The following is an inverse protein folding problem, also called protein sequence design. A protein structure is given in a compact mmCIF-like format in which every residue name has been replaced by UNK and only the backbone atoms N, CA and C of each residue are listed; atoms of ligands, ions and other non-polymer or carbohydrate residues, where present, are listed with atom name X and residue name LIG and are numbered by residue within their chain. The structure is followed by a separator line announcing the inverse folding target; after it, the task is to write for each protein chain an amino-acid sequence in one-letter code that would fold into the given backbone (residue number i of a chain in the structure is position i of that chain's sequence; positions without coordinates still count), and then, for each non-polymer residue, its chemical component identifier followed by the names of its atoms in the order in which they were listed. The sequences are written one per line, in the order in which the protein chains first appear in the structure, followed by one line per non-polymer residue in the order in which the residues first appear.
data_IF_524587272829
#
_entry.id   IF_524587272829
#
_cell.length_a   1.000
_cell.length_b   1.000
_cell.length_c   1.000
_cell.angle_alpha   90.00
_cell.angle_beta   90.00
_cell.angle_gamma   90.00
#
_symmetry.space_group_name_H-M   'P 1'
#
loop_
_entity.id
_entity.type
_entity.pdbx_description
1 polymer ?
#
# COMPACT_ATOMS: atom_id res chain seq x y z
N UNK A 1 24.24 -7.92 -5.91
CA UNK A 1 22.87 -7.70 -4.88
C UNK A 1 21.66 -7.00 -5.37
N UNK A 2 21.23 -7.65 -6.41
CA UNK A 2 20.24 -6.54 -7.41
C UNK A 2 18.95 -7.59 -7.05
N UNK A 3 19.18 -8.76 -6.18
CA UNK A 3 17.69 -9.64 -6.35
C UNK A 3 16.90 -9.51 -4.67
N UNK A 4 17.62 -8.53 -4.00
CA UNK A 4 16.50 -8.09 -2.88
C UNK A 4 15.24 -7.43 -2.94
N UNK A 5 15.20 -6.23 -3.70
CA UNK A 5 14.15 -5.85 -3.09
C UNK A 5 13.25 -6.29 -4.57
N UNK A 6 13.21 -7.04 -5.19
CA UNK A 6 12.12 -7.97 -5.92
C UNK A 6 11.48 -8.77 -5.26
N UNK A 7 12.14 -9.04 -4.32
CA UNK A 7 11.22 -10.54 -3.13
C UNK A 7 10.70 -10.16 -2.00
N UNK A 8 9.96 -8.85 -1.54
CA UNK A 8 9.33 -8.37 -1.06
C UNK A 8 8.34 -8.22 -1.34
N UNK A 9 7.73 -7.90 -2.54
CA UNK A 9 6.56 -7.98 -3.51
C UNK A 9 5.85 -9.20 -3.31
N UNK A 10 6.17 -10.15 -3.33
CA UNK A 10 5.68 -11.50 -3.42
C UNK A 10 5.14 -12.32 -2.53
N UNK A 11 4.67 -12.39 -1.03
CA UNK A 11 4.89 -12.96 -0.22
C UNK A 11 3.56 -12.74 0.53
N UNK A 12 2.74 -11.82 -0.08
CA UNK A 12 1.09 -11.36 0.05
C UNK A 12 0.52 -12.07 -0.01
N UNK A 13 0.33 -13.12 -1.26
CA UNK A 13 -0.74 -13.89 -1.99
C UNK A 13 -1.01 -15.10 -1.51
N UNK A 14 -0.75 -16.02 -0.33
CA UNK A 14 -0.88 -17.33 0.40
C UNK A 14 -1.56 -17.04 1.70
N UNK A 15 -3.13 -16.45 1.45
CA UNK A 15 -4.07 -17.70 2.57
C UNK A 15 -5.67 -16.73 2.65
N UNK A 16 -5.67 -17.58 1.44
CA UNK A 16 -7.38 -17.63 1.34
C UNK A 16 -8.03 -18.60 1.05
N UNK A 17 -8.43 -19.80 1.87
CA UNK A 17 -9.07 -20.97 1.31
C UNK A 17 -9.27 -21.53 2.71
N UNK A 18 -10.46 -22.12 2.66
CA UNK A 18 -11.43 -22.64 3.48
C UNK A 18 -12.19 -22.27 5.00
N UNK A 19 -13.36 -21.83 5.03
CA UNK A 19 -14.44 -21.77 5.58
C UNK A 19 -15.55 -23.20 5.03
N UNK A 20 -15.36 -24.35 5.08
CA UNK A 20 -16.14 -25.67 5.49
C UNK A 20 -17.22 -25.17 5.86
N UNK A 21 -18.68 -25.12 5.43
CA UNK A 21 -19.79 -25.61 6.44
C UNK A 21 -19.69 -26.83 7.08
N UNK A 22 -20.30 -26.78 8.43
CA UNK A 22 -21.09 -28.56 8.65
C UNK A 22 -22.80 -28.56 8.53
N UNK A 23 -23.23 -29.54 7.84
CA UNK A 23 -24.55 -29.53 7.28
C UNK A 23 -25.00 -30.58 8.91
N UNK A 24 -25.50 -30.00 9.45
CA UNK A 24 -25.97 -31.14 11.13
C UNK A 24 -27.24 -31.12 10.24
N UNK A 25 -27.75 -32.36 10.90
CA UNK A 25 -28.85 -33.57 10.38
C UNK A 25 -29.92 -33.17 11.74
N UNK A 26 -31.34 -33.15 10.81
CA UNK A 26 -32.63 -34.21 11.33
C UNK A 26 -33.12 -33.89 13.03
N UNK A 27 -33.70 -33.69 13.78
CA UNK A 27 -35.15 -34.63 14.20
C UNK A 27 -34.70 -34.92 15.49
N UNK A 28 -35.03 -34.39 16.53
CA UNK A 28 -36.48 -35.36 17.36
C UNK A 28 -37.61 -33.90 18.36
N UNK A 29 -38.97 -35.01 18.55
CA UNK A 29 -39.81 -34.04 18.89
C UNK A 29 -40.07 -34.58 20.27
N UNK A 30 -40.14 -33.57 20.96
CA UNK A 30 -40.97 -34.08 22.77
C UNK A 30 -40.64 -32.89 23.32
N UNK A 31 -41.40 -33.28 24.76
CA UNK A 31 -42.98 -32.67 24.92
C UNK A 31 -43.02 -31.12 25.65
N UNK A 32 -44.08 -30.66 25.79
CA UNK A 32 -44.82 -29.59 26.49
C UNK A 32 -43.79 -29.47 27.53
N UNK A 33 -42.89 -28.00 27.76
CA UNK A 33 -42.59 -27.69 28.80
C UNK A 33 -43.55 -25.96 29.00
N UNK A 34 -44.00 -25.35 30.07
CA UNK A 34 -45.28 -24.85 29.93
C UNK A 34 -43.76 -23.07 29.97
N UNK A 35 -44.03 -22.24 28.16
CA UNK A 35 -43.39 -21.37 28.15
C UNK A 35 -43.03 -20.30 29.80
N UNK A 36 -41.64 -19.61 29.83
CA UNK A 36 -41.68 -18.34 30.45
C UNK A 36 -41.72 -17.64 29.75
N UNK A 37 -42.55 -16.39 30.17
CA UNK A 37 -42.65 -15.08 29.07
C UNK A 37 -41.30 -14.30 28.38
N UNK A 38 -41.72 -14.03 27.24
CA UNK A 38 -40.80 -13.61 26.72
C UNK A 38 -39.54 -12.42 27.50
N UNK A 39 -38.79 -12.88 27.76
CA UNK A 39 -37.75 -12.08 28.13
C UNK A 39 -37.18 -11.32 26.68
N UNK A 40 -37.28 -9.97 27.00
CA UNK A 40 -37.00 -8.93 25.50
C UNK A 40 -35.60 -8.67 25.77
N UNK A 41 -35.07 -9.88 24.54
CA UNK A 41 -34.07 -10.30 24.05
C UNK A 41 -33.53 -8.80 23.59
N UNK A 42 -32.85 -7.72 23.88
CA UNK A 42 -32.61 -6.67 23.28
C UNK A 42 -31.68 -7.37 21.77
N UNK A 43 -32.63 -7.49 20.85
CA UNK A 43 -31.85 -7.58 19.19
C UNK A 43 -30.90 -6.83 18.52
N UNK A 44 -29.65 -7.57 19.53
CA UNK A 44 -28.41 -6.71 19.07
C UNK A 44 -28.92 -6.80 17.31
N UNK A 45 -28.88 -5.30 16.74
CA UNK A 45 -28.78 -5.36 15.35
C UNK A 45 -27.47 -5.80 14.87
N UNK A 46 -27.23 -6.58 14.17
CA UNK A 46 -25.78 -7.39 13.61
C UNK A 46 -24.93 -5.79 12.73
N UNK A 47 -23.90 -5.43 12.98
CA UNK A 47 -23.46 -4.42 12.79
C UNK A 47 -23.28 -4.42 11.26
N UNK A 48 -24.01 -3.53 11.02
CA UNK A 48 -23.85 -2.99 9.22
C UNK A 48 -22.41 -3.16 9.22
N UNK A 49 -22.10 -4.18 8.00
CA UNK A 49 -20.42 -3.83 7.59
C UNK A 49 -20.04 -2.30 7.11
N UNK A 50 -18.94 -2.02 7.09
CA UNK A 50 -18.80 -0.25 7.14
C UNK A 50 -18.99 -0.61 5.40
N UNK A 51 -19.88 0.28 4.66
CA UNK A 51 -20.32 1.17 3.29
C UNK A 51 -18.94 1.21 2.69
N UNK A 52 -18.20 0.09 1.61
CA UNK A 52 -17.38 1.06 0.44
C UNK A 52 -17.48 2.21 0.26
N UNK A 53 -16.18 2.99 0.63
CA UNK A 53 -15.64 3.91 0.14
C UNK A 53 -15.42 4.25 -0.96
N UNK A 54 -15.60 5.56 -1.95
CA UNK A 54 -15.21 5.57 -3.04
C UNK A 54 -13.84 5.53 -3.28
N UNK A 55 -13.16 4.99 -4.44
CA UNK A 55 -11.90 4.75 -4.86
C UNK A 55 -11.10 6.37 -4.16
N UNK A 56 -11.65 7.32 -5.24
CA UNK A 56 -11.53 8.82 -5.05
C UNK A 56 -11.72 9.71 -3.69
N UNK A 57 -11.44 8.99 -2.61
CA UNK A 57 -12.07 9.58 -1.53
C UNK A 57 -10.93 10.56 -0.95
N UNK A 58 -11.55 11.59 0.15
CA UNK A 58 -10.26 12.29 0.56
C UNK A 58 -8.73 11.73 0.71
N UNK A 59 -9.10 10.65 1.73
CA UNK A 59 -7.83 9.76 2.16
C UNK A 59 -7.09 9.58 0.75
N UNK A 60 -7.62 8.94 -0.06
CA UNK A 60 -6.48 7.70 -1.19
C UNK A 60 -6.48 9.37 -2.36
N UNK A 61 -7.27 10.78 -2.49
CA UNK A 61 -6.57 11.61 -2.74
C UNK A 61 -5.26 12.53 -2.32
N UNK A 62 -4.97 12.29 -0.73
CA UNK A 62 -4.31 12.62 -0.41
C UNK A 62 -3.20 11.98 -0.37
N UNK A 63 -3.18 10.40 -0.40
CA UNK A 63 -1.81 9.39 0.11
C UNK A 63 -1.45 9.43 -1.34
N UNK A 64 -2.32 9.60 -2.76
CA UNK A 64 -1.61 9.52 -3.97
C UNK A 64 -1.10 10.78 -4.08
N UNK A 65 -1.42 12.07 -3.69
CA UNK A 65 -0.68 13.13 -4.03
C UNK A 65 0.65 13.04 -3.23
N UNK A 66 0.55 12.54 -2.10
CA UNK A 66 1.75 11.93 -1.14
C UNK A 66 2.51 11.04 -1.63
N UNK A 67 2.45 9.96 -2.62
CA UNK A 67 3.68 9.31 -3.30
C UNK A 67 4.02 9.94 -4.63
N UNK A 68 2.73 11.15 -5.27
CA UNK A 68 3.43 12.14 -6.54
C UNK A 68 4.73 12.95 -6.12
N UNK A 69 4.31 13.58 -4.86
CA UNK A 69 5.04 14.38 -3.91
C UNK A 69 6.61 13.74 -3.51
N UNK A 70 6.16 12.64 -2.63
CA UNK A 70 7.96 11.86 -2.53
C UNK A 70 8.43 11.80 -4.23
N UNK A 71 7.56 10.96 -4.94
CA UNK A 71 8.64 11.01 -6.19
C UNK A 71 9.22 12.17 -6.76
N UNK A 72 8.55 13.62 -6.56
CA UNK A 72 8.97 14.65 -7.15
C UNK A 72 10.42 15.08 -6.10
N UNK A 73 10.40 14.78 -4.80
CA UNK A 73 11.50 15.23 -3.83
C UNK A 73 12.49 13.85 -4.27
N UNK A 74 12.25 12.79 -4.36
CA UNK A 74 13.53 11.70 -4.98
C UNK A 74 14.13 12.37 -6.30
N UNK A 75 13.06 12.44 -7.15
CA UNK A 75 14.00 12.99 -8.35
C UNK A 75 14.94 14.67 -8.09
N UNK A 76 14.53 15.20 -6.82
CA UNK A 76 15.16 16.28 -6.52
C UNK A 76 15.86 16.29 -5.91
N UNK A 77 15.94 15.00 -4.92
CA UNK A 77 16.97 14.80 -3.65
C UNK A 77 17.86 14.15 -4.49
N UNK A 78 18.12 12.80 -5.53
CA UNK A 78 18.67 12.76 -6.51
C UNK A 78 19.39 13.46 -7.08
N UNK A 79 19.42 14.13 -7.79
CA UNK A 79 19.83 15.41 -8.50
C UNK A 79 20.61 16.29 -7.62
N UNK A 80 20.07 16.44 -6.70
CA UNK A 80 21.20 17.01 -5.87
C UNK A 80 22.20 16.13 -5.03
N UNK A 81 21.58 14.98 -4.72
CA UNK A 81 22.79 14.08 -4.57
C UNK A 81 24.30 14.21 -5.48
N UNK A 82 23.86 14.09 -6.88
CA UNK A 82 24.53 13.74 -7.92
C UNK A 82 25.63 14.97 -7.93
N UNK A 83 24.51 16.25 -8.16
CA UNK A 83 25.42 17.61 -7.81
C UNK A 83 26.71 17.39 -6.56
N UNK A 84 26.29 17.06 -5.75
CA UNK A 84 27.27 16.69 -4.77
C UNK A 84 28.78 15.64 -4.95
N UNK A 85 28.69 15.31 -6.49
CA UNK A 85 29.98 14.26 -7.00
C UNK A 85 29.33 12.58 -6.35
N UNK A 86 27.96 12.72 -6.14
CA UNK A 86 27.67 11.04 -5.89
C UNK A 86 27.07 10.47 -6.85
N UNK A 87 27.45 9.02 -6.98
CA UNK A 87 26.54 8.05 -7.66
C UNK A 87 25.82 7.43 -7.07
N UNK A 88 24.78 7.02 -8.22
CA UNK A 88 23.29 6.04 -7.94
C UNK A 88 24.14 5.31 -8.00
N UNK A 89 23.48 3.88 -7.45
CA UNK A 89 24.17 2.95 -7.67
C UNK A 89 22.87 1.89 -8.01
N UNK A 90 21.98 2.16 -7.59
CA UNK A 90 20.41 1.56 -7.77
C UNK A 90 19.92 1.55 -9.15
N UNK A 91 20.17 2.71 -10.08
CA UNK A 91 19.67 3.15 -11.21
C UNK A 91 20.18 3.34 -12.21
N UNK A 92 20.84 2.60 -13.54
CA UNK A 92 21.55 2.74 -14.31
C UNK A 92 21.82 4.16 -14.40
N UNK A 93 23.11 4.68 -14.94
CA UNK A 93 23.85 5.85 -15.04
C UNK A 93 23.10 6.60 -16.69
N UNK A 94 22.80 5.34 -17.62
CA UNK A 94 22.06 5.94 -18.70
C UNK A 94 20.49 6.57 -18.69
N UNK A 95 20.27 6.05 -17.48
CA UNK A 95 18.77 6.28 -16.79
C UNK A 95 18.59 7.38 -16.30
N UNK A 96 19.70 7.76 -15.16
CA UNK A 96 19.31 8.70 -13.74
C UNK A 96 20.56 9.61 -14.69
N UNK A 97 20.94 9.72 -15.30
CA UNK A 97 21.94 11.03 -16.00
C UNK A 97 20.87 11.81 -17.24
N UNK A 98 20.21 11.16 -17.55
CA UNK A 98 19.05 11.40 -18.56
C UNK A 98 17.73 11.94 -17.75
N UNK A 99 17.46 13.52 -17.37
CA UNK A 99 16.56 13.88 -16.91
C UNK A 99 14.90 13.72 -17.12
N UNK A 100 14.77 13.42 -18.40
CA UNK A 100 13.50 13.01 -19.10
C UNK A 100 13.62 11.45 -18.86
N UNK A 101 14.47 10.73 -18.70
CA UNK A 101 14.42 8.76 -18.27
C UNK A 101 13.89 8.87 -16.83
N UNK A 102 14.67 9.71 -16.25
CA UNK A 102 14.27 9.42 -14.75
C UNK A 102 13.03 10.02 -14.43
N UNK A 103 13.04 11.64 -14.61
CA UNK A 103 11.57 11.39 -14.32
C UNK A 103 10.32 10.71 -15.14
N UNK A 104 10.83 9.97 -15.58
CA UNK A 104 9.37 9.14 -16.65
C UNK A 104 9.70 7.78 -15.81
N UNK A 105 10.44 7.36 -15.19
CA UNK A 105 11.11 6.27 -14.33
C UNK A 105 9.86 6.79 -12.83
N UNK A 106 10.74 8.06 -12.30
CA UNK A 106 9.56 8.60 -11.32
C UNK A 106 8.14 8.54 -11.37
N UNK A 107 7.41 9.00 -12.25
CA UNK A 107 6.09 9.13 -12.96
C UNK A 107 5.67 7.43 -13.10
N UNK A 108 6.51 6.92 -13.86
CA UNK A 108 5.48 5.22 -13.84
C UNK A 108 5.99 4.62 -12.47
N UNK A 109 6.66 5.04 -11.41
CA UNK A 109 6.21 4.41 -10.03
C UNK A 109 5.77 4.94 -9.47
N UNK A 110 5.02 6.13 -9.37
CA UNK A 110 3.48 6.49 -8.80
C UNK A 110 2.36 5.82 -9.57
N UNK A 111 2.70 5.88 -10.78
CA UNK A 111 1.32 5.58 -11.97
C UNK A 111 1.23 4.10 -11.52
N UNK A 112 2.42 3.41 -11.34
CA UNK A 112 1.85 1.69 -10.89
C UNK A 112 1.80 1.70 -9.07
N UNK A 113 2.04 2.48 -8.72
CA UNK A 113 1.11 2.25 -7.03
C UNK A 113 -0.28 2.75 -6.84
N UNK A 114 -0.30 3.67 -7.78
CA UNK A 114 -1.88 4.12 -7.83
C UNK A 114 -2.75 3.12 -8.30
N UNK A 115 -2.13 2.10 -9.21
CA UNK A 115 -2.67 1.12 -10.57
C UNK A 115 -2.98 0.53 -9.29
N UNK A 116 -1.81 -0.57 -8.90
CA UNK A 116 -2.33 -1.50 -7.34
C UNK A 116 -3.00 -0.79 -6.55
N UNK A 117 -3.23 -0.05 -5.78
CA UNK A 117 -4.06 0.52 -4.77
C UNK A 117 -5.46 0.61 -5.73
N UNK A 118 -5.97 0.80 -7.05
CA UNK A 118 -7.33 0.73 -7.54
C UNK A 118 -7.16 -0.46 -7.79
N UNK A 119 -6.52 -1.58 -8.57
CA UNK A 119 -6.54 -3.24 -8.05
C UNK A 119 -7.07 -3.59 -6.68
N UNK A 120 -6.57 -3.30 -6.08
CA UNK A 120 -6.81 -3.47 -4.67
C UNK A 120 -8.29 -3.07 -4.16
N UNK A 121 -8.70 -2.15 -4.25
CA UNK A 121 -10.47 -1.27 -4.30
C UNK A 121 -11.05 -2.00 -4.81
N UNK A 122 -10.64 -2.53 -6.15
CA UNK A 122 -11.94 -3.20 -7.52
C UNK A 122 -12.26 -4.69 -6.75
N UNK A 123 -11.00 -5.19 -6.02
CA UNK A 123 -11.10 -6.42 -5.27
C UNK A 123 -11.56 -6.71 -3.99
N UNK A 124 -11.79 -5.70 -3.48
CA UNK A 124 -12.61 -5.11 -2.33
C UNK A 124 -11.24 -5.10 -0.99
N UNK A 125 -10.39 -5.04 -1.48
CA UNK A 125 -9.14 -5.30 -0.32
C UNK A 125 -8.85 -3.94 0.01
N UNK A 126 -9.85 -3.41 0.69
CA UNK A 126 -9.30 -1.70 1.35
C UNK A 126 -8.27 -1.30 2.24
N UNK A 127 -8.06 -2.18 2.82
CA UNK A 127 -6.90 -1.85 3.74
C UNK A 127 -5.63 -2.32 2.73
N UNK A 128 -5.25 -2.74 2.05
CA UNK A 128 -4.12 -2.77 1.08
C UNK A 128 -4.03 -1.92 0.34
N UNK A 129 -4.97 -1.59 -0.10
CA UNK A 129 -5.61 -0.34 -0.92
C UNK A 129 -4.27 0.47 -0.31
N UNK A 130 -4.77 1.51 0.70
CA UNK A 130 -4.15 2.36 1.32
C UNK A 130 -2.55 1.94 1.92
N UNK A 131 -2.53 1.00 1.90
CA UNK A 131 -1.19 0.63 2.71
C UNK A 131 -0.11 0.38 1.51
N UNK A 132 -0.33 -0.08 -0.02
CA UNK A 132 0.47 0.24 -1.27
C UNK A 132 1.11 1.95 -0.95
N UNK A 133 -0.09 2.49 -0.81
CA UNK A 133 0.66 4.09 -0.81
C UNK A 133 1.06 4.21 0.17
N UNK A 134 1.13 4.20 1.28
CA UNK A 134 2.14 4.31 2.71
C UNK A 134 3.53 4.11 2.69
N UNK A 135 3.17 2.57 2.12
CA UNK A 135 4.50 2.25 2.18
C UNK A 135 5.33 2.67 1.10
N UNK A 136 4.87 3.22 -0.25
CA UNK A 136 5.70 3.74 -1.60
C UNK A 136 5.92 5.00 -0.75
N UNK A 137 5.44 5.60 -0.27
CA UNK A 137 6.02 7.05 0.36
C UNK A 137 6.74 7.14 1.94
N UNK A 138 6.74 5.56 2.06
CA UNK A 138 7.96 5.64 3.46
C UNK A 138 9.24 5.12 2.94
N UNK A 139 9.16 4.29 1.54
CA UNK A 139 10.42 3.71 0.96
C UNK A 139 11.05 4.59 0.54
N UNK A 140 10.13 5.49 -0.57
CA UNK A 140 10.84 6.83 -0.97
C UNK A 140 11.12 8.12 -0.02
N UNK A 141 10.47 8.30 0.99
CA UNK A 141 10.84 9.59 1.86
C UNK A 141 11.73 8.89 2.71
N UNK A 142 12.13 7.61 2.48
CA UNK A 142 13.80 6.85 3.40
C UNK A 142 14.79 7.42 2.51
N UNK A 143 14.16 7.21 1.48
CA UNK A 143 16.14 7.41 0.06
C UNK A 143 15.82 9.00 -0.18
N UNK A 144 15.00 9.78 -0.15
CA UNK A 144 14.78 11.42 -0.15
C UNK A 144 16.08 12.11 1.36
N UNK A 145 15.50 10.88 2.46
CA UNK A 145 16.24 11.75 3.39
C UNK A 145 17.51 11.11 3.81
N UNK A 146 18.12 9.94 3.03
CA UNK A 146 19.26 9.09 3.18
C UNK A 146 20.24 10.19 1.89
N UNK A 147 19.82 10.25 1.01
CA UNK A 147 20.35 11.03 -0.43
C UNK A 147 20.62 12.66 0.28
N UNK A 148 19.78 13.09 1.01
CA UNK A 148 19.93 14.68 1.86
C UNK A 148 21.16 14.28 2.63
N UNK A 149 20.97 13.26 3.84
CA UNK A 149 21.88 13.40 4.92
C UNK A 149 23.28 13.01 4.58
N UNK A 150 23.39 12.52 3.43
CA UNK A 150 24.94 12.12 2.70
C UNK A 150 25.96 13.56 2.39
N UNK A 151 26.98 13.78 3.18
CA UNK A 151 28.17 14.40 2.63
C UNK A 151 28.83 14.34 1.60
N UNK A 152 28.84 16.06 0.57
CA UNK A 152 29.33 15.90 -0.45
C UNK A 152 30.98 14.71 -1.05
N UNK A 153 30.98 14.18 -1.95
CA UNK A 153 32.17 13.77 -1.96
C UNK A 153 33.27 14.11 -2.45
N UNK A 154 33.26 15.62 -2.73
CA UNK A 154 34.40 16.69 -3.00
C UNK A 154 34.36 17.88 -1.87
N UNK A 155 35.43 17.57 -1.40
CA UNK A 155 35.30 19.04 -0.07
C UNK A 155 35.18 20.53 -0.96
N UNK A 156 34.24 20.82 -0.36
CA UNK A 156 34.41 22.39 -0.62
C UNK A 156 36.43 23.13 -0.64
N UNK A 157 36.67 23.69 -1.56
CA UNK A 157 37.79 24.75 -1.53
C UNK A 157 38.09 25.42 -0.49
#
# INVERSE_FOLDING_TARGET
MTWILAACFLIALSSAAQQATPRGDAGQASPDVPLPAPSSQARTTPAQPPSPHAFWDRSNILLFAGVGGFRGLDYASTRNFQARGREEVLIPDDVVNNSAGFASLEAAGAATSIGLSYWMHRVGHHRIERWISIVHIGVTGFGVVRNYSLKSKHPSP
#
